data_IF_147792556127
#
_entry.id   IF_147792556127
#
_cell.length_a   1.000
_cell.length_b   1.000
_cell.length_c   1.000
_cell.angle_alpha   90.00
_cell.angle_beta   90.00
_cell.angle_gamma   90.00
#
_symmetry.space_group_name_H-M   'P 1'
#
loop_
_entity.id
_entity.type
_entity.pdbx_description
1 polymer ?
#
# COMPACT_ATOMS: atom_id res chain seq x y z
N UNK A 1 5.14 9.43 28.44
CA UNK A 1 5.23 9.42 26.97
C UNK A 1 4.26 10.03 26.74
N UNK A 2 4.39 10.70 25.56
CA UNK A 2 3.11 11.47 24.31
C UNK A 2 3.11 11.01 23.38
N UNK A 3 2.36 10.42 23.20
CA UNK A 3 1.75 9.50 21.45
C UNK A 3 1.10 10.00 21.14
N UNK A 4 1.05 10.53 19.76
CA UNK A 4 0.39 10.78 18.61
C UNK A 4 -0.23 10.08 17.71
N UNK A 5 -1.30 9.81 17.23
CA UNK A 5 -1.54 9.30 16.39
C UNK A 5 -1.99 9.83 15.01
N UNK A 6 -1.98 9.55 13.66
CA UNK A 6 -2.73 10.58 12.49
C UNK A 6 -4.06 8.85 12.60
N UNK A 7 -4.13 9.41 11.09
CA UNK A 7 -5.29 8.64 10.36
C UNK A 7 -4.75 6.94 11.00
N UNK A 8 -5.88 6.31 11.84
CA UNK A 8 -5.74 4.75 11.71
C UNK A 8 -5.85 3.97 10.61
N UNK A 9 -5.56 2.54 10.72
CA UNK A 9 -6.41 2.02 9.91
C UNK A 9 -7.65 2.04 10.23
N UNK A 10 -8.75 1.52 9.39
CA UNK A 10 -10.17 1.11 9.96
C UNK A 10 -10.27 0.19 11.20
N UNK A 11 -9.45 0.58 12.06
CA UNK A 11 -9.55 -0.58 13.36
C UNK A 11 -9.40 -0.27 14.16
N UNK A 12 -9.19 -0.33 15.42
CA UNK A 12 -8.59 0.16 16.69
C UNK A 12 -7.28 -0.14 17.52
N UNK A 13 -6.20 -0.41 16.18
CA UNK A 13 -4.94 -1.01 16.12
C UNK A 13 -4.14 -0.52 17.02
N UNK A 14 -4.06 0.82 16.63
CA UNK A 14 -3.09 1.58 17.38
C UNK A 14 -3.57 1.84 18.50
N UNK A 15 -4.95 2.15 19.40
CA UNK A 15 -5.43 2.27 20.11
C UNK A 15 -5.16 0.96 21.12
N UNK A 16 -5.49 0.15 20.53
CA UNK A 16 -4.70 -1.13 21.63
C UNK A 16 -3.43 -1.20 21.44
N UNK A 17 -2.52 -1.31 20.65
CA UNK A 17 -1.41 -0.89 21.13
C UNK A 17 -0.58 0.25 22.18
N UNK A 18 -1.31 1.14 21.75
CA UNK A 18 -1.19 2.06 23.28
C UNK A 18 -1.64 1.34 24.54
N UNK A 19 -2.78 1.29 24.15
CA UNK A 19 -3.04 0.38 25.57
C UNK A 19 -1.82 -0.55 26.49
N UNK A 20 -0.88 -0.99 25.91
CA UNK A 20 -0.15 -1.64 26.59
C UNK A 20 1.54 -1.22 26.39
N UNK A 21 1.37 -0.17 25.88
CA UNK A 21 2.31 0.49 26.54
C UNK A 21 2.87 1.38 28.03
N UNK A 22 3.79 0.95 28.78
CA UNK A 22 4.05 1.58 29.87
C UNK A 22 3.96 3.22 29.96
N UNK A 23 3.52 3.56 30.73
CA UNK A 23 3.65 5.28 31.02
C UNK A 23 3.38 6.08 29.84
N UNK A 24 2.25 5.60 29.58
CA UNK A 24 1.72 6.77 28.49
C UNK A 24 0.77 7.72 29.26
N UNK A 25 1.41 9.09 29.38
CA UNK A 25 0.80 10.21 29.97
C UNK A 25 -0.10 10.82 29.23
N UNK A 26 -0.33 10.78 27.72
CA UNK A 26 -1.08 11.42 27.20
C UNK A 26 -1.07 11.06 25.71
N UNK A 27 -2.15 10.31 25.22
CA UNK A 27 -2.53 10.27 23.85
C UNK A 27 -3.93 10.61 23.01
N UNK A 28 -2.92 11.38 22.17
CA UNK A 28 -3.74 12.41 21.03
C UNK A 28 -3.48 12.10 19.98
N UNK A 29 -4.55 12.74 18.99
CA UNK A 29 -4.92 12.35 17.55
C UNK A 29 -5.26 13.43 17.04
N UNK A 30 -5.05 13.42 15.46
CA UNK A 30 -5.10 14.29 14.43
C UNK A 30 -5.49 13.58 13.04
N UNK A 31 -6.90 13.96 12.69
CA UNK A 31 -7.44 12.96 12.07
C UNK A 31 -7.96 13.84 10.48
N UNK A 32 -7.55 13.43 9.66
CA UNK A 32 -7.92 13.87 8.21
C UNK A 32 -9.78 13.92 7.78
N UNK A 33 -9.87 12.92 8.59
CA UNK A 33 -12.19 12.53 9.11
C UNK A 33 -12.34 11.96 9.96
N UNK A 34 -13.43 12.91 10.32
CA UNK A 34 -13.91 12.25 11.63
C UNK A 34 -14.18 11.01 12.15
N UNK A 35 -14.59 10.82 11.13
CA UNK A 35 -14.48 8.95 11.10
C UNK A 35 -13.71 8.03 12.11
N UNK A 36 -11.97 8.62 11.97
CA UNK A 36 -11.02 8.07 12.82
C UNK A 36 -11.37 8.39 14.10
N UNK A 37 -12.15 9.10 14.72
CA UNK A 37 -12.25 9.08 16.10
C UNK A 37 -13.22 7.83 16.94
N UNK A 38 -14.01 7.17 15.66
CA UNK A 38 -14.67 5.98 16.21
C UNK A 38 -13.67 4.98 16.77
N UNK A 39 -12.07 4.51 15.99
CA UNK A 39 -11.56 3.54 16.59
C UNK A 39 -9.72 4.40 17.33
N UNK A 40 -10.56 5.21 18.36
CA UNK A 40 -9.52 6.42 18.77
C UNK A 40 -9.83 6.01 20.29
N UNK A 41 -8.84 5.48 21.46
CA UNK A 41 -9.14 5.53 22.72
C UNK A 41 -8.34 6.51 23.75
N UNK A 42 -8.05 7.31 23.13
CA UNK A 42 -6.36 8.75 23.56
C UNK A 42 -8.14 9.54 24.55
N UNK A 43 -7.03 10.54 24.73
CA UNK A 43 -7.39 12.06 24.96
C UNK A 43 -7.38 12.98 24.95
N UNK A 44 -6.99 13.83 23.83
CA UNK A 44 -7.68 14.70 22.90
C UNK A 44 -7.40 14.20 20.83
N UNK A 45 -8.27 14.81 20.56
CA UNK A 45 -8.49 14.28 19.06
C UNK A 45 -8.72 16.05 18.22
N UNK A 46 -7.81 16.10 17.13
CA UNK A 46 -8.08 17.36 16.39
C UNK A 46 -8.32 17.18 14.86
N UNK A 47 -9.02 17.28 14.62
CA UNK A 47 -9.43 17.27 12.73
C UNK A 47 -8.72 18.56 11.71
N UNK A 48 -8.10 17.98 11.00
CA UNK A 48 -7.51 18.74 9.50
C UNK A 48 -8.02 20.36 9.48
N UNK A 49 -9.76 19.83 8.57
CA UNK A 49 -10.41 20.94 8.70
C UNK A 49 -10.23 21.81 9.64
N UNK A 50 -10.69 21.29 10.59
CA UNK A 50 -10.63 22.24 11.76
C UNK A 50 -9.25 23.43 11.84
N UNK A 51 -8.31 22.30 11.70
CA UNK A 51 -7.02 23.32 12.32
C UNK A 51 -6.66 24.28 10.61
N UNK A 52 -7.00 23.92 9.87
CA UNK A 52 -6.44 24.67 8.05
C UNK A 52 -7.50 25.69 8.35
N UNK A 53 -8.64 25.40 8.93
CA UNK A 53 -9.28 26.71 9.17
C UNK A 53 -8.73 28.11 10.17
N UNK A 54 -8.49 27.81 11.14
CA UNK A 54 -8.10 28.44 11.84
C UNK A 54 -6.27 28.90 11.84
N UNK A 55 -5.65 27.73 11.44
CA UNK A 55 -3.88 27.87 10.83
C UNK A 55 -4.07 27.77 9.68
N UNK A 56 -3.20 29.44 9.07
CA UNK A 56 -2.88 29.75 7.66
C UNK A 56 -1.65 30.43 7.03
N UNK A 57 -0.68 30.18 8.59
CA UNK A 57 0.07 30.61 8.92
C UNK A 57 1.55 29.75 8.54
N UNK A 58 2.76 30.14 7.64
CA UNK A 58 3.62 28.98 7.61
C UNK A 58 5.02 29.15 7.28
N UNK A 59 5.84 29.07 7.42
CA UNK A 59 7.60 29.42 6.76
C UNK A 59 7.81 29.03 5.29
N UNK A 60 8.68 29.65 4.68
CA UNK A 60 9.02 29.38 3.66
C UNK A 60 9.78 27.72 3.63
N UNK A 61 10.35 27.13 4.90
CA UNK A 61 10.82 25.90 4.88
C UNK A 61 9.54 24.80 4.61
N UNK A 62 8.32 25.51 5.33
CA UNK A 62 7.03 24.62 5.06
C UNK A 62 6.93 24.51 3.72
N UNK A 63 6.70 25.52 3.01
CA UNK A 63 6.26 25.67 1.98
C UNK A 63 7.47 24.94 0.95
N UNK A 64 8.43 24.75 1.11
CA UNK A 64 9.61 24.40 0.30
C UNK A 64 9.12 22.58 0.92
N UNK A 65 8.86 22.41 1.94
CA UNK A 65 8.17 20.61 2.12
C UNK A 65 7.24 20.42 1.72
N UNK A 66 6.29 21.64 1.52
CA UNK A 66 4.74 21.24 0.92
C UNK A 66 5.14 20.82 -0.89
N UNK A 67 6.11 21.65 -1.00
CA UNK A 67 6.36 21.05 -3.10
C UNK A 67 6.99 20.26 -3.77
N UNK A 68 8.22 20.04 -2.86
CA UNK A 68 8.76 18.17 -2.66
C UNK A 68 8.33 17.26 -2.19
N UNK A 69 7.20 17.32 -1.32
CA UNK A 69 6.46 16.11 -0.82
C UNK A 69 5.88 15.18 -1.80
N UNK A 70 6.10 14.09 -2.19
CA UNK A 70 5.99 12.96 -2.39
C UNK A 70 4.62 12.28 -1.62
N UNK A 71 3.22 12.97 -2.43
CA UNK A 71 2.52 11.87 -2.03
C UNK A 71 1.29 11.52 -3.33
N UNK A 72 0.14 11.01 -2.67
CA UNK A 72 -0.87 10.21 -3.22
C UNK A 72 -1.68 11.40 -4.33
N UNK A 73 -1.97 12.16 -3.39
CA UNK A 73 -3.29 13.59 -3.41
C UNK A 73 -1.98 14.04 -5.12
N UNK A 74 -0.75 14.73 -5.06
CA UNK A 74 0.20 15.66 -5.77
C UNK A 74 -0.01 14.59 -7.16
N UNK A 75 0.66 13.12 -6.80
CA UNK A 75 0.60 12.46 -7.99
C UNK A 75 -0.73 12.36 -8.76
N UNK A 76 -1.86 11.71 -7.58
CA UNK A 76 -3.25 11.73 -8.52
C UNK A 76 -3.80 12.82 -9.26
N UNK A 77 -3.50 14.46 -8.78
CA UNK A 77 -4.38 15.62 -9.58
C UNK A 77 -3.13 15.57 -10.88
N UNK A 78 -1.87 15.06 -10.90
CA UNK A 78 -0.99 15.40 -11.81
C UNK A 78 -1.23 14.39 -13.41
N UNK A 79 -1.70 13.24 -12.73
CA UNK A 79 -1.92 12.31 -13.76
C UNK A 79 -3.46 12.23 -14.25
N UNK A 80 -4.23 12.92 -13.02
CA UNK A 80 -5.50 12.35 -13.62
C UNK A 80 -6.64 13.42 -13.99
N UNK A 81 -6.02 14.86 -13.13
CA UNK A 81 -6.71 16.16 -13.59
C UNK A 81 -6.07 16.91 -14.67
N UNK A 82 -4.72 16.55 -14.67
CA UNK A 82 -3.40 17.23 -15.70
C UNK A 82 -3.07 18.64 -15.13
N UNK A 83 -3.39 18.73 -14.16
CA UNK A 83 -2.95 19.90 -13.44
C UNK A 83 -1.78 19.68 -11.98
N UNK A 84 -1.10 20.94 -11.93
CA UNK A 84 -0.76 21.13 -11.18
C UNK A 84 -1.62 21.42 -9.27
N UNK A 85 -0.80 21.35 -8.58
CA UNK A 85 -1.37 21.64 -7.28
C UNK A 85 -1.91 23.10 -6.86
N UNK A 86 -3.12 23.83 -7.04
CA UNK A 86 -3.47 24.90 -6.67
C UNK A 86 -2.64 25.58 -5.44
N UNK A 87 -2.28 26.94 -5.79
CA UNK A 87 -1.99 27.88 -4.59
C UNK A 87 -2.48 27.35 -3.37
N UNK A 88 -3.81 27.42 -3.40
CA UNK A 88 -4.40 27.03 -2.18
C UNK A 88 -3.92 25.35 -1.11
N UNK A 89 -4.00 24.79 -2.14
CA UNK A 89 -3.65 23.24 -2.20
C UNK A 89 -2.46 23.45 -1.22
N UNK A 90 -1.32 23.96 -1.55
CA UNK A 90 -0.15 23.90 -1.01
C UNK A 90 0.13 24.77 -0.07
N UNK A 91 -0.75 26.02 -0.04
CA UNK A 91 -1.06 26.58 1.54
C UNK A 91 -1.58 26.19 2.32
N UNK A 92 -2.53 24.55 2.08
CA UNK A 92 -2.87 23.80 2.84
C UNK A 92 -1.93 23.08 3.31
N UNK A 93 -1.39 22.49 2.56
CA UNK A 93 -0.16 21.50 2.59
C UNK A 93 0.90 22.53 3.64
N UNK A 94 1.25 23.26 3.43
CA UNK A 94 2.44 24.59 4.44
C UNK A 94 1.68 24.56 5.83
N UNK A 95 0.78 25.13 5.81
CA UNK A 95 -0.22 25.33 7.08
C UNK A 95 0.02 24.03 8.01
N UNK A 96 -0.37 22.81 7.08
CA UNK A 96 -0.47 21.63 8.24
C UNK A 96 1.17 21.30 8.41
N UNK A 97 2.00 21.83 7.76
CA UNK A 97 3.45 21.07 7.81
C UNK A 97 3.87 21.97 9.38
N UNK A 98 3.72 23.09 9.03
CA UNK A 98 4.11 24.49 10.35
C UNK A 98 3.21 24.38 11.68
N UNK A 99 1.79 23.75 11.90
CA UNK A 99 1.10 23.40 12.45
C UNK A 99 1.65 22.54 13.03
N UNK A 100 1.55 20.88 12.93
CA UNK A 100 1.85 19.75 12.99
C UNK A 100 4.00 19.59 13.60
N UNK A 101 4.71 20.97 13.23
CA UNK A 101 6.01 20.65 13.79
C UNK A 101 5.32 21.96 15.07
N UNK A 102 4.68 22.45 15.36
CA UNK A 102 4.28 23.18 16.22
C UNK A 102 3.71 22.35 17.37
N UNK A 103 2.93 21.49 16.79
CA UNK A 103 2.24 20.57 17.92
C UNK A 103 3.26 19.26 18.34
N UNK A 104 4.32 18.92 17.67
CA UNK A 104 4.48 18.21 17.98
C UNK A 104 5.89 18.81 19.11
N UNK A 105 6.43 20.15 19.36
CA UNK A 105 7.05 20.51 20.46
C UNK A 105 6.12 20.73 21.98
N UNK A 106 4.60 21.70 21.36
CA UNK A 106 3.88 22.22 22.15
C UNK A 106 3.33 20.88 23.08
N UNK A 107 2.84 20.14 22.41
CA UNK A 107 2.53 18.64 23.24
C UNK A 107 3.76 17.91 23.80
N UNK A 108 4.87 18.05 23.19
CA UNK A 108 6.23 17.12 24.01
C UNK A 108 6.33 15.71 23.41
N UNK A 109 5.47 15.75 21.83
CA UNK A 109 5.32 14.18 21.52
C UNK A 109 6.33 13.88 21.40
N UNK A 110 6.41 12.10 22.04
CA UNK A 110 7.60 11.35 22.10
C UNK A 110 7.30 10.63 20.95
N UNK A 111 6.20 10.19 19.97
CA UNK A 111 6.34 8.89 19.48
C UNK A 111 5.14 9.22 18.47
N UNK A 112 5.00 9.37 17.01
CA UNK A 112 4.16 9.36 15.93
C UNK A 112 3.37 7.92 15.53
N UNK A 113 2.42 7.74 15.07
CA UNK A 113 1.65 6.31 14.61
C UNK A 113 0.66 6.77 13.43
N UNK A 114 1.07 6.04 12.41
CA UNK A 114 0.22 7.00 11.16
C UNK A 114 -0.10 5.29 10.43
N UNK A 115 -0.86 5.88 9.31
CA UNK A 115 -1.42 4.70 8.61
C UNK A 115 -1.22 5.03 7.10
N UNK A 116 -0.37 4.10 6.06
CA UNK A 116 0.01 4.70 4.59
C UNK A 116 0.62 5.75 4.89
N UNK A 117 2.20 6.07 4.69
CA UNK A 117 3.09 7.02 4.48
C UNK A 117 2.94 7.80 3.58
N UNK A 118 2.09 7.93 2.40
CA UNK A 118 2.19 8.59 1.30
C UNK A 118 0.76 9.14 0.91
N UNK A 119 0.07 9.32 2.09
CA UNK A 119 -1.38 10.17 2.32
C UNK A 119 -0.61 11.50 2.22
N UNK A 120 -1.00 13.00 1.80
CA UNK A 120 -0.61 13.78 2.31
C UNK A 120 -0.23 14.98 3.26
N UNK A 121 -1.12 14.51 4.15
CA UNK A 121 -0.59 14.78 5.79
C UNK A 121 0.52 13.73 6.45
N UNK A 122 0.49 12.71 6.41
CA UNK A 122 1.22 11.19 6.64
C UNK A 122 2.38 11.81 6.04
N UNK A 123 2.71 11.52 4.60
CA UNK A 123 3.60 12.40 4.08
C UNK A 123 4.50 13.45 4.78
N UNK A 124 3.87 14.50 4.71
CA UNK A 124 4.41 15.59 5.44
C UNK A 124 4.96 15.56 6.96
N UNK A 125 3.93 14.67 7.59
CA UNK A 125 4.58 14.44 8.83
C UNK A 125 5.41 13.57 9.25
N UNK A 126 5.49 12.45 8.11
CA UNK A 126 6.97 11.62 8.03
C UNK A 126 7.95 12.16 8.41
N UNK A 127 8.25 13.33 6.90
CA UNK A 127 9.49 14.14 6.63
C UNK A 127 9.88 15.32 7.82
N UNK A 128 8.33 15.51 8.56
CA UNK A 128 8.90 16.34 9.54
C UNK A 128 9.35 15.55 11.03
N UNK A 129 8.66 14.14 11.39
CA UNK A 129 9.18 13.22 11.95
C UNK A 129 10.86 13.21 12.00
N UNK A 130 11.44 12.82 10.71
CA UNK A 130 12.55 12.77 10.31
C UNK A 130 13.78 14.27 10.54
N UNK A 131 12.99 15.33 10.34
CA UNK A 131 13.57 16.41 10.76
C UNK A 131 14.20 16.89 12.11
N UNK A 132 13.23 16.30 12.80
CA UNK A 132 13.04 16.54 14.29
C UNK A 132 13.19 15.40 15.03
N UNK A 133 13.84 14.78 14.40
CA UNK A 133 14.13 12.94 15.25
C UNK A 133 13.39 12.67 15.93
N UNK A 134 11.76 12.55 15.96
CA UNK A 134 10.98 12.33 16.60
C UNK A 134 10.51 11.10 15.96
N UNK A 135 10.67 9.80 16.74
CA UNK A 135 10.23 8.38 16.13
C UNK A 135 8.84 8.30 16.04
N UNK A 136 8.66 7.42 14.98
CA UNK A 136 7.59 7.33 14.15
C UNK A 136 7.12 5.56 13.86
N UNK A 137 6.06 5.30 13.27
CA UNK A 137 5.59 3.93 13.17
C UNK A 137 4.89 4.09 11.59
N UNK A 138 4.86 3.34 10.97
CA UNK A 138 4.03 3.16 9.71
C UNK A 138 2.99 1.93 9.42
N UNK A 139 1.87 1.80 9.23
CA UNK A 139 1.18 0.38 9.26
C UNK A 139 0.56 0.79 7.89
N UNK A 140 0.54 -0.67 7.10
CA UNK A 140 -0.38 -1.08 6.36
C UNK A 140 -0.94 -2.18 6.16
N UNK A 141 -1.82 -2.45 5.24
CA UNK A 141 -2.43 -4.34 5.24
C UNK A 141 -1.31 -4.78 4.62
N UNK A 142 -1.59 -6.29 5.68
CA UNK A 142 -0.86 -6.96 5.66
C UNK A 142 -0.44 -7.86 4.36
N UNK A 143 0.62 -8.45 4.27
CA UNK A 143 1.15 -9.14 3.09
C UNK A 143 0.37 -10.53 2.69
N UNK A 144 0.67 -11.17 4.30
CA UNK A 144 -0.11 -12.52 4.16
C UNK A 144 -2.18 -12.60 4.57
N UNK A 145 -2.85 -11.67 3.80
CA UNK A 145 -3.90 -11.67 4.39
C UNK A 145 -4.93 -13.13 4.63
N UNK A 146 -5.84 -13.12 5.57
CA UNK A 146 -6.64 -11.94 6.49
C UNK A 146 -5.60 -12.07 7.69
N UNK A 147 -4.62 -12.86 7.59
CA UNK A 147 -3.86 -12.91 8.90
C UNK A 147 -2.96 -11.84 9.49
N UNK A 148 -2.73 -10.91 8.71
CA UNK A 148 -1.20 -9.85 8.87
C UNK A 148 -1.68 -8.54 8.74
N UNK A 149 -1.15 -7.69 9.86
CA UNK A 149 -0.74 -6.40 8.80
C UNK A 149 1.08 -6.34 8.91
N UNK A 150 0.74 -5.35 8.38
CA UNK A 150 2.13 -4.23 8.17
C UNK A 150 2.62 -3.04 9.63
N UNK A 151 4.05 -2.63 10.30
CA UNK A 151 4.07 -2.08 11.24
C UNK A 151 5.55 -1.89 10.95
N UNK A 152 6.35 -0.71 10.07
CA UNK A 152 7.50 -0.20 9.78
C UNK A 152 8.14 1.22 10.28
N UNK A 153 9.01 0.93 10.77
CA UNK A 153 9.64 1.88 11.87
C UNK A 153 10.08 3.24 10.95
N UNK A 154 10.39 3.07 9.59
CA UNK A 154 11.02 3.64 8.55
C UNK A 154 9.40 4.13 7.44
N UNK A 155 9.10 3.24 7.36
CA UNK A 155 8.11 3.02 6.11
C UNK A 155 6.74 2.24 5.14
N UNK A 156 6.20 1.99 4.46
CA UNK A 156 5.49 1.13 3.97
C UNK A 156 6.29 1.27 2.52
N UNK A 157 5.99 -0.07 1.70
CA UNK A 157 5.86 -0.62 0.44
C UNK A 157 7.80 0.01 -0.03
N UNK A 158 7.97 0.22 -0.81
CA UNK A 158 8.99 1.31 -1.27
C UNK A 158 9.97 1.84 -0.02
N UNK A 159 9.25 2.39 0.64
CA UNK A 159 9.99 3.02 1.98
C UNK A 159 10.03 2.50 2.78
N UNK A 160 9.83 1.17 2.56
CA UNK A 160 9.64 -0.07 4.02
C UNK A 160 11.60 -0.24 4.47
N UNK A 161 12.04 -0.62 5.96
CA UNK A 161 12.78 -1.01 6.41
C UNK A 161 13.59 -1.98 5.46
N UNK A 162 12.83 -3.17 5.17
CA UNK A 162 13.46 -4.10 4.58
C UNK A 162 14.10 -3.87 3.62
N UNK A 163 13.90 -2.70 2.64
CA UNK A 163 14.62 -2.08 1.31
C UNK A 163 16.29 -2.12 1.68
N UNK A 164 16.34 -1.62 2.95
CA UNK A 164 17.68 -1.33 3.11
C UNK A 164 18.59 -2.40 4.17
N UNK A 165 18.17 -4.00 4.36
CA UNK A 165 17.70 -4.87 5.32
C UNK A 165 19.35 -5.08 4.66
N UNK A 166 20.11 -5.73 4.95
CA UNK A 166 21.29 -6.36 4.80
C UNK A 166 21.44 -7.57 5.70
N UNK A 167 20.63 -8.82 4.97
CA UNK A 167 20.71 -10.27 5.59
C UNK A 167 20.12 -10.74 4.82
N UNK A 168 21.76 -12.02 4.79
CA UNK A 168 21.25 -13.05 4.32
C UNK A 168 19.57 -13.79 4.32
N UNK A 169 19.09 -13.79 3.67
CA UNK A 169 17.64 -14.82 3.63
C UNK A 169 17.54 -15.89 3.53
N UNK A 170 19.09 -16.69 2.86
CA UNK A 170 18.79 -18.18 2.78
C UNK A 170 18.94 -18.77 4.63
N UNK A 171 19.25 -18.31 5.33
CA UNK A 171 18.90 -18.53 6.47
C UNK A 171 18.26 -18.80 7.20
N UNK A 172 17.01 -18.90 6.84
CA UNK A 172 15.66 -18.76 7.57
C UNK A 172 15.02 -20.36 6.67
N UNK A 173 15.87 -20.41 5.71
CA UNK A 173 14.92 -21.88 4.44
C UNK A 173 14.35 -22.28 5.32
N UNK A 174 15.14 -23.03 5.63
CA UNK A 174 14.80 -24.45 6.55
C UNK A 174 14.00 -24.33 8.37
N UNK A 175 14.16 -23.20 8.24
CA UNK A 175 13.06 -22.77 9.21
C UNK A 175 11.84 -23.77 9.01
N UNK A 176 10.80 -24.08 10.33
CA UNK A 176 9.51 -24.75 10.36
C UNK A 176 8.56 -23.53 10.04
N UNK A 177 7.79 -23.72 9.27
CA UNK A 177 6.29 -23.35 8.98
C UNK A 177 5.80 -23.02 10.69
N UNK A 178 5.19 -22.16 10.57
CA UNK A 178 4.39 -22.20 11.62
C UNK A 178 3.05 -21.35 11.72
N UNK A 179 1.93 -22.15 12.08
CA UNK A 179 0.23 -21.18 12.14
C UNK A 179 0.88 -20.05 12.88
N UNK A 180 -0.19 -19.19 11.89
CA UNK A 180 -0.67 -17.57 12.22
C UNK A 180 -1.26 -18.37 13.73
N UNK A 181 -1.55 -17.52 15.01
CA UNK A 181 -2.31 -18.16 15.92
C UNK A 181 -3.13 -16.18 16.54
N UNK A 182 -3.69 -16.44 15.71
CA UNK A 182 -4.74 -15.48 15.16
C UNK A 182 -6.09 -15.76 14.87
N UNK A 183 -7.35 -15.82 15.95
CA UNK A 183 -8.74 -15.67 14.79
C UNK A 183 -8.41 -15.03 13.54
N UNK A 184 -9.32 -16.48 12.51
CA UNK A 184 -9.08 -15.35 11.17
C UNK A 184 -10.30 -14.45 10.99
N UNK A 185 -9.91 -13.06 11.15
CA UNK A 185 -10.34 -11.78 11.58
C UNK A 185 -11.62 -11.53 10.69
N UNK A 186 -12.20 -12.66 9.27
CA UNK A 186 -13.17 -12.15 8.07
C UNK A 186 -14.37 -12.92 7.83
N UNK A 187 -14.20 -13.89 8.38
CA UNK A 187 -15.03 -14.87 8.80
C UNK A 187 -16.43 -15.20 9.81
N UNK A 188 -17.67 -15.00 9.53
CA UNK A 188 -18.55 -15.22 10.01
C UNK A 188 -18.83 -13.70 11.08
N UNK A 189 -19.29 -13.83 12.20
CA UNK A 189 -19.47 -12.55 13.11
C UNK A 189 -18.57 -11.57 12.77
N UNK A 190 -16.97 -11.66 12.62
CA UNK A 190 -15.75 -10.79 12.77
C UNK A 190 -15.80 -9.81 11.46
N UNK A 191 -16.40 -10.69 10.51
CA UNK A 191 -16.58 -10.07 9.12
C UNK A 191 -18.02 -8.84 8.99
N UNK A 192 -19.14 -9.18 9.79
CA UNK A 192 -20.43 -8.36 10.02
C UNK A 192 -19.83 -7.10 11.34
N UNK A 193 -19.14 -7.53 12.08
CA UNK A 193 -18.46 -6.67 13.12
C UNK A 193 -17.94 -5.05 12.10
N UNK A 194 -16.92 -6.21 11.49
CA UNK A 194 -15.97 -4.65 10.77
C UNK A 194 -17.10 -4.08 9.28
N UNK A 195 -18.05 -4.58 8.97
CA UNK A 195 -18.76 -3.70 8.05
C UNK A 195 -19.60 -3.03 9.14
N UNK A 196 -20.39 -3.17 10.03
CA UNK A 196 -20.76 -2.21 11.20
C UNK A 196 -20.36 -1.13 11.47
N UNK A 197 -18.85 -1.57 12.07
CA UNK A 197 -17.94 -0.42 12.16
C UNK A 197 -17.55 0.50 11.14
N UNK A 198 -17.54 -0.24 10.39
CA UNK A 198 -17.12 1.25 8.50
C UNK A 198 -18.06 1.66 8.62
N UNK A 199 -19.36 1.29 8.90
CA UNK A 199 -20.41 2.03 8.14
C UNK A 199 -20.80 3.23 9.26
N UNK A 200 -20.61 2.75 10.37
CA UNK A 200 -20.36 4.14 11.69
C UNK A 200 -19.64 5.29 11.50
N UNK A 201 -17.91 4.46 10.86
CA UNK A 201 -17.36 5.54 10.13
C UNK A 201 -17.35 6.68 8.92
N UNK A 202 -18.21 5.90 8.44
CA UNK A 202 -19.26 6.61 7.23
C UNK A 202 -19.94 7.38 8.21
N UNK A 203 -20.74 7.43 8.38
CA UNK A 203 -22.00 8.19 9.35
C UNK A 203 -20.90 9.57 10.01
N UNK A 204 -20.01 9.25 11.06
CA UNK A 204 -19.62 9.89 11.41
C UNK A 204 -18.44 10.94 10.39
N UNK A 205 -18.01 10.43 9.83
CA UNK A 205 -17.77 11.10 8.46
C UNK A 205 -18.61 12.59 7.73
N UNK A 206 -19.79 11.66 7.75
CA UNK A 206 -20.98 12.68 6.69
C UNK A 206 -21.24 13.72 7.75
N UNK A 207 -21.28 13.38 9.11
CA UNK A 207 -21.29 14.51 10.27
C UNK A 207 -20.63 15.30 10.20
N UNK A 208 -19.18 15.43 10.90
CA UNK A 208 -17.82 15.77 10.28
C UNK A 208 -17.98 16.98 9.77
N UNK A 209 -17.98 16.51 8.65
CA UNK A 209 -18.19 17.27 6.80
C UNK A 209 -19.32 18.16 6.95
N UNK A 210 -20.35 18.21 7.41
CA UNK A 210 -21.50 19.25 7.79
C UNK A 210 -20.90 20.29 8.88
N UNK A 211 -19.60 19.97 9.63
CA UNK A 211 -19.03 20.78 11.11
C UNK A 211 -18.08 21.41 10.45
N UNK A 212 -17.17 21.34 9.26
CA UNK A 212 -16.29 21.56 9.06
C UNK A 212 -14.87 20.70 9.33
N UNK A 213 -15.26 19.47 9.89
CA UNK A 213 -14.32 18.39 10.78
C UNK A 213 -12.97 18.69 9.54
N UNK A 214 -13.46 17.55 8.49
CA UNK A 214 -12.63 17.06 7.68
C UNK A 214 -11.82 17.80 6.62
N UNK A 215 -10.76 17.19 6.32
CA UNK A 215 -9.83 18.02 5.29
C UNK A 215 -10.67 17.92 3.67
N UNK A 216 -10.67 19.24 3.31
CA UNK A 216 -11.10 19.01 1.76
C UNK A 216 -10.03 18.57 0.79
N UNK A 217 -8.95 18.15 1.20
CA UNK A 217 -7.84 17.36 -0.02
C UNK A 217 -8.61 16.15 0.75
N UNK A 218 -8.91 15.25 -0.08
CA UNK A 218 -8.57 13.71 0.11
C UNK A 218 -8.29 12.19 -0.69
N UNK A 219 -7.74 11.79 0.16
CA UNK A 219 -7.82 10.38 -0.76
C UNK A 219 -9.03 9.82 -1.39
N UNK A 220 -8.86 9.44 -2.46
CA UNK A 220 -9.76 9.31 -3.16
C UNK A 220 -11.01 8.16 -3.00
N UNK A 221 -10.78 7.50 -2.22
CA UNK A 221 -11.28 6.22 -1.69
C UNK A 221 -12.79 6.36 -1.00
N UNK A 222 -13.46 7.51 -0.41
CA UNK A 222 -14.46 7.46 0.67
C UNK A 222 -15.61 8.39 0.04
N UNK A 223 -15.74 8.79 -1.18
CA UNK A 223 -16.95 9.49 -1.95
C UNK A 223 -17.74 8.12 -1.85
N UNK A 224 -18.77 8.51 -1.17
CA UNK A 224 -19.98 7.49 -0.91
C UNK A 224 -20.58 7.60 -2.46
N UNK A 225 -20.75 8.21 -3.58
CA UNK A 225 -21.05 8.12 -4.95
C UNK A 225 -20.02 7.31 -5.64
N UNK A 226 -19.40 7.72 -6.04
CA UNK A 226 -18.38 6.71 -6.67
C UNK A 226 -18.22 5.08 -5.93
N UNK A 227 -18.09 4.99 -5.00
CA UNK A 227 -18.10 3.90 -4.28
C UNK A 227 -19.80 2.66 -4.41
N UNK A 228 -20.69 3.76 -4.39
CA UNK A 228 -21.56 2.79 -5.04
C UNK A 228 -21.91 2.79 -6.19
N UNK A 229 -21.73 3.60 -7.31
CA UNK A 229 -20.97 3.54 -8.66
C UNK A 229 -20.54 2.14 -8.92
N UNK A 230 -19.28 1.68 -8.29
CA UNK A 230 -18.41 0.81 -8.06
C UNK A 230 -19.05 -0.33 -7.86
N UNK A 231 -19.82 -0.44 -6.30
CA UNK A 231 -20.59 -1.44 -6.75
C UNK A 231 -21.81 -1.94 -7.72
N UNK A 232 -22.61 -0.86 -8.14
CA UNK A 232 -23.10 -1.33 -9.38
C UNK A 232 -22.51 -1.65 -10.58
N UNK A 233 -21.57 -1.20 -10.52
CA UNK A 233 -20.83 -1.58 -12.01
C UNK A 233 -20.38 -3.10 -11.85
N UNK A 234 -20.10 -3.39 -10.62
CA UNK A 234 -19.41 -4.32 -10.31
C UNK A 234 -20.63 -6.09 -10.25
N UNK A 235 -21.56 -5.13 -9.35
CA UNK A 235 -22.44 -6.56 -9.65
C UNK A 235 -23.57 -6.91 -10.61
N UNK A 236 -23.79 -5.10 -11.61
CA UNK A 236 -24.99 -5.50 -12.76
C UNK A 236 -24.05 -5.10 -14.02
N UNK A 237 -23.37 -4.77 -13.88
CA UNK A 237 -22.97 -4.55 -15.21
C UNK A 237 -21.90 -5.58 -15.89
N UNK A 238 -21.26 -6.77 -14.76
CA UNK A 238 -20.51 -8.05 -14.72
C UNK A 238 -21.77 -8.98 -15.00
N UNK A 239 -22.63 -9.16 -14.60
CA UNK A 239 -23.82 -9.73 -15.30
C UNK A 239 -24.68 -10.15 -16.07
N UNK A 240 -24.62 -8.44 -17.48
CA UNK A 240 -25.24 -8.06 -17.96
C UNK A 240 -23.58 -8.06 -19.32
N UNK A 241 -22.80 -7.95 -19.09
CA UNK A 241 -21.38 -8.11 -19.73
C UNK A 241 -21.39 -9.73 -20.31
N UNK A 242 -22.02 -10.66 -19.97
CA UNK A 242 -21.77 -11.65 -20.14
C UNK A 242 -21.59 -12.28 -21.37
N UNK A 243 -21.49 -11.61 -22.65
CA UNK A 243 -20.86 -11.41 -23.82
C UNK A 243 -20.43 -10.36 -24.60
N UNK A 244 -19.02 -10.77 -24.71
CA UNK A 244 -17.96 -10.05 -25.34
C UNK A 244 -16.36 -9.95 -24.85
N UNK A 245 -16.07 -10.83 -25.34
CA UNK A 245 -14.24 -10.94 -25.55
C UNK A 245 -14.19 -12.01 -24.53
N UNK A 246 -13.26 -13.19 -25.64
CA UNK A 246 -12.63 -14.18 -25.40
C UNK A 246 -11.77 -14.37 -24.04
N UNK A 247 -12.32 -14.46 -22.50
CA UNK A 247 -11.37 -14.78 -21.60
C UNK A 247 -10.52 -16.47 -21.87
N UNK A 248 -9.33 -16.20 -22.19
CA UNK A 248 -8.49 -17.58 -22.38
C UNK A 248 -8.68 -18.23 -20.87
N UNK A 249 -9.28 -19.09 -20.56
CA UNK A 249 -9.15 -20.41 -19.12
C UNK A 249 -7.68 -20.54 -19.39
N UNK A 250 -6.64 -20.57 -18.40
CA UNK A 250 -5.15 -20.76 -18.08
C UNK A 250 -5.02 -22.26 -18.87
N UNK A 251 -5.87 -22.89 -18.77
CA UNK A 251 -6.05 -24.30 -18.94
C UNK A 251 -5.75 -24.26 -20.63
N UNK A 252 -6.55 -23.49 -21.45
CA UNK A 252 -6.29 -23.40 -22.86
C UNK A 252 -5.24 -22.89 -23.25
N UNK A 253 -4.50 -22.12 -22.57
CA UNK A 253 -2.96 -21.85 -23.19
C UNK A 253 -1.76 -22.88 -23.49
N UNK A 254 -2.20 -23.11 -24.49
CA UNK A 254 -1.41 -23.79 -25.53
C UNK A 254 -0.32 -24.13 -25.40
N UNK A 255 0.41 -22.80 -24.97
CA UNK A 255 2.08 -22.31 -25.64
C UNK A 255 2.79 -21.71 -24.32
N UNK A 256 3.61 -22.09 -24.01
CA UNK A 256 4.72 -21.48 -22.93
C UNK A 256 4.14 -20.30 -22.93
N UNK A 257 4.13 -19.75 -21.40
CA UNK A 257 3.86 -17.97 -21.90
C UNK A 257 4.69 -17.30 -20.99
N UNK A 258 4.80 -15.96 -20.91
CA UNK A 258 4.74 -14.64 -19.90
C UNK A 258 3.91 -14.10 -19.34
N UNK A 259 3.51 -14.43 -18.07
CA UNK A 259 2.72 -13.32 -17.07
C UNK A 259 3.19 -12.35 -16.84
N UNK A 260 1.96 -11.37 -16.95
CA UNK A 260 2.10 -9.82 -16.80
C UNK A 260 0.69 -9.69 -16.29
N UNK A 261 0.71 -9.13 -14.74
CA UNK A 261 -0.51 -9.07 -13.70
C UNK A 261 -0.36 -7.52 -13.88
N UNK A 262 -1.40 -6.44 -14.16
CA UNK A 262 -1.52 -5.34 -14.28
C UNK A 262 -2.51 -5.06 -12.89
N UNK A 263 -1.63 -3.64 -12.62
CA UNK A 263 -2.28 -3.16 -11.48
C UNK A 263 -3.36 -2.19 -11.65
N UNK A 264 -3.75 -1.38 -11.03
CA UNK A 264 -4.82 -0.21 -10.72
C UNK A 264 -3.89 0.62 -10.60
N UNK A 265 -4.72 1.45 -12.20
CA UNK A 265 -3.58 2.94 -12.41
C UNK A 265 -3.83 3.51 -11.24
N UNK A 266 -4.81 4.29 -10.79
CA UNK A 266 -4.84 5.13 -9.64
C UNK A 266 -4.38 4.59 -7.87
N UNK A 267 -4.00 3.50 -8.36
CA UNK A 267 -2.94 2.68 -7.29
C UNK A 267 -1.63 3.13 -6.57
N UNK A 268 -1.33 3.93 -5.30
CA UNK A 268 -0.22 4.58 -5.34
C UNK A 268 0.82 3.89 -5.49
N UNK A 269 1.03 2.50 -5.14
CA UNK A 269 1.91 1.68 -5.78
C UNK A 269 2.77 1.83 -7.27
N UNK A 270 1.19 2.00 -8.36
CA UNK A 270 1.34 2.86 -9.24
C UNK A 270 1.73 4.32 -9.71
N UNK A 271 1.32 5.08 -8.83
CA UNK A 271 1.22 6.56 -8.43
C UNK A 271 2.94 6.90 -8.59
N UNK A 272 3.22 6.25 -7.79
CA UNK A 272 4.51 7.00 -7.04
C UNK A 272 5.63 5.88 -7.28
N UNK A 273 5.41 4.72 -6.80
CA UNK A 273 6.71 4.05 -6.86
C UNK A 273 6.97 3.17 -8.65
N UNK A 274 6.24 3.77 -9.52
CA UNK A 274 6.65 3.33 -10.91
C UNK A 274 7.15 4.65 -11.89
N UNK A 275 7.56 4.19 -13.04
CA UNK A 275 7.45 5.61 -13.85
C UNK A 275 6.65 5.72 -14.62
N UNK A 276 5.86 4.88 -15.18
CA UNK A 276 4.48 4.70 -16.07
C UNK A 276 3.88 5.91 -16.19
N UNK A 277 3.15 6.47 -17.21
CA UNK A 277 2.25 7.68 -17.37
C UNK A 277 1.05 6.90 -17.60
N UNK A 278 0.85 5.86 -17.76
CA UNK A 278 -0.37 5.13 -17.82
C UNK A 278 -0.54 3.18 -17.87
N UNK A 279 -1.38 2.68 -17.96
CA UNK A 279 -1.28 1.15 -17.61
C UNK A 279 -0.99 1.14 -19.17
N UNK A 280 -2.08 1.92 -20.66
CA UNK A 280 -1.44 1.76 -21.63
C UNK A 280 0.24 1.33 -21.78
N UNK A 281 -0.08 2.83 -21.70
CA UNK A 281 2.40 3.07 -21.79
C UNK A 281 2.67 1.98 -21.80
N UNK A 282 2.62 1.22 -20.23
CA UNK A 282 2.77 0.05 -19.08
C UNK A 282 3.05 -1.30 -20.72
N UNK A 283 1.51 -1.19 -20.86
CA UNK A 283 1.41 -2.48 -21.94
C UNK A 283 2.32 -2.17 -23.17
N UNK A 284 2.28 -1.14 -24.01
CA UNK A 284 2.95 -1.53 -24.93
C UNK A 284 4.07 -1.51 -24.74
N UNK A 285 4.87 -0.93 -23.25
CA UNK A 285 6.44 -1.00 -23.42
C UNK A 285 6.94 -2.71 -23.04
N UNK A 286 6.21 -3.15 -22.13
CA UNK A 286 6.47 -4.40 -22.00
C UNK A 286 5.90 -5.85 -23.62
N UNK A 287 4.98 -5.10 -24.46
CA UNK A 287 4.49 -5.88 -25.50
C UNK A 287 5.96 -5.27 -26.30
N UNK A 288 6.51 -4.37 -26.13
CA UNK A 288 7.55 -3.99 -27.26
C UNK A 288 8.96 -4.96 -27.06
N UNK A 289 9.15 -4.81 -25.52
CA UNK A 289 10.13 -5.31 -24.62
C UNK A 289 10.07 -7.01 -24.97
N UNK A 290 9.06 -7.75 -24.94
CA UNK A 290 8.48 -9.25 -25.24
C UNK A 290 8.80 -9.65 -26.61
N UNK A 291 8.49 -8.69 -27.64
CA UNK A 291 8.46 -9.35 -28.76
C UNK A 291 10.32 -8.91 -29.80
N UNK A 292 10.68 -7.76 -28.83
CA UNK A 292 12.07 -8.16 -29.01
C UNK A 292 13.13 -9.17 -28.42
N UNK A 293 12.45 -10.04 -27.58
CA UNK A 293 13.16 -10.96 -27.10
C UNK A 293 13.17 -11.99 -27.84
N UNK A 294 14.16 -12.91 -27.59
CA UNK A 294 14.04 -14.26 -28.35
C UNK A 294 12.94 -15.05 -27.84
N UNK A 295 11.92 -14.88 -26.89
CA UNK A 295 10.92 -15.56 -26.17
C UNK A 295 9.59 -15.47 -27.31
N UNK A 296 9.63 -14.51 -28.55
CA UNK A 296 8.59 -14.17 -29.24
C UNK A 296 7.86 -14.94 -30.54
N UNK A 297 8.64 -15.80 -30.17
CA UNK A 297 8.63 -17.00 -31.50
C UNK A 297 8.06 -18.40 -30.62
N UNK A 298 7.96 -18.62 -29.38
CA UNK A 298 7.77 -19.83 -28.67
C UNK A 298 6.80 -19.61 -27.49
N UNK A 299 6.76 -18.39 -27.21
CA UNK A 299 5.89 -18.33 -26.28
C UNK A 299 4.72 -16.96 -26.30
N UNK A 300 3.78 -17.01 -25.34
CA UNK A 300 2.75 -15.72 -25.69
C UNK A 300 3.18 -14.58 -24.61
N UNK A 301 2.32 -13.49 -24.80
CA UNK A 301 2.38 -12.89 -23.33
C UNK A 301 0.88 -12.97 -22.69
N UNK A 302 0.93 -13.22 -21.42
CA UNK A 302 -0.59 -13.31 -21.37
C UNK A 302 -0.58 -12.31 -19.94
N UNK A 303 -1.97 -11.38 -20.44
CA UNK A 303 -2.02 -10.40 -19.61
C UNK A 303 -3.29 -10.32 -19.05
N UNK A 304 -3.57 -10.21 -17.50
CA UNK A 304 -4.35 -10.18 -16.47
C UNK A 304 -4.92 -9.03 -15.87
N UNK A 305 -5.77 -8.13 -16.04
CA UNK A 305 -6.32 -6.77 -15.88
C UNK A 305 -6.37 -7.25 -13.93
N UNK A 306 -6.56 -6.34 -13.05
CA UNK A 306 -6.69 -5.85 -12.11
C UNK A 306 -8.12 -6.26 -11.93
N UNK A 307 -8.92 -6.75 -11.23
CA UNK A 307 -10.66 -6.99 -11.26
C UNK A 307 -11.37 -6.15 -10.90
N UNK A 308 -10.74 -4.71 -10.48
CA UNK A 308 -11.59 -3.66 -10.37
C UNK A 308 -10.93 -2.53 -11.18
N UNK A 309 -10.56 -3.23 -12.38
CA UNK A 309 -9.69 -2.20 -13.24
C UNK A 309 -10.75 -2.74 -14.55
N UNK A 310 -11.60 -1.60 -14.97
CA UNK A 310 -12.65 -1.65 -15.93
C UNK A 310 -12.60 -0.84 -17.28
N UNK A 311 -11.04 -0.67 -17.55
CA UNK A 311 -10.21 0.03 -18.73
C UNK A 311 -10.40 -0.94 -19.64
N UNK A 312 -10.28 -0.35 -20.98
CA UNK A 312 -10.19 -1.50 -22.17
C UNK A 312 -8.91 -0.95 -22.58
N UNK A 313 -7.87 -1.84 -22.81
CA UNK A 313 -6.89 -1.68 -23.74
C UNK A 313 -6.66 -2.49 -24.94
N UNK A 314 -5.35 -1.39 -25.80
CA UNK A 314 -5.55 -1.79 -27.39
C UNK A 314 -3.70 -2.69 -26.96
N UNK A 315 -3.97 -4.17 -27.20
CA UNK A 315 -2.99 -4.87 -27.52
C UNK A 315 -2.05 -5.34 -28.82
N UNK A 316 -1.45 -5.48 -28.74
CA UNK A 316 -1.23 -6.74 -30.37
C UNK A 316 -2.00 -8.33 -30.46
N UNK A 317 -2.48 -8.90 -31.96
CA UNK A 317 -3.28 -9.66 -31.56
C UNK A 317 -2.36 -11.07 -30.49
N UNK A 318 -1.48 -10.55 -30.97
CA UNK A 318 -0.77 -12.26 -30.08
C UNK A 318 -0.81 -12.11 -28.11
N UNK A 319 -1.26 -11.36 -28.16
CA UNK A 319 -1.11 -10.89 -26.36
C UNK A 319 -2.58 -11.46 -25.96
N UNK A 320 -2.27 -12.02 -25.12
CA UNK A 320 -3.81 -12.85 -24.88
C UNK A 320 -3.86 -12.14 -23.06
N UNK A 321 -5.54 -12.16 -22.96
CA UNK A 321 -5.97 -11.74 -21.85
C UNK A 321 -6.71 -12.06 -21.59
N UNK A 322 -6.23 -12.56 -19.93
CA UNK A 322 -7.45 -13.42 -18.96
C UNK A 322 -8.12 -12.80 -18.16
N UNK A 323 -8.87 -13.53 -17.54
CA UNK A 323 -9.38 -13.25 -16.01
C UNK A 323 -9.50 -14.90 -15.28
N UNK A 324 -8.46 -15.46 -15.44
CA UNK A 324 -7.99 -16.80 -14.66
C UNK A 324 -7.39 -16.78 -13.59
N UNK A 325 -7.13 -17.52 -12.66
CA UNK A 325 -7.05 -17.98 -11.13
C UNK A 325 -5.65 -17.44 -11.27
N UNK A 326 -4.84 -16.61 -10.34
CA UNK A 326 -3.67 -15.89 -10.48
C UNK A 326 -2.37 -16.88 -10.33
N UNK A 327 -3.10 -17.78 -8.93
CA UNK A 327 -1.49 -18.67 -8.66
C UNK A 327 -1.69 -19.54 -9.82
N UNK A 328 -2.95 -19.97 -9.97
CA UNK A 328 -2.61 -20.82 -11.27
C UNK A 328 -1.77 -20.35 -12.12
N UNK A 329 -2.01 -18.75 -13.10
CA UNK A 329 -1.10 -18.49 -14.06
C UNK A 329 0.31 -18.58 -13.50
N UNK A 330 0.89 -17.28 -12.74
CA UNK A 330 2.22 -17.80 -11.69
C UNK A 330 2.94 -19.26 -12.02
N UNK A 331 1.96 -20.33 -11.36
CA UNK A 331 2.56 -21.91 -10.98
C UNK A 331 2.97 -22.02 -12.71
N UNK A 332 2.43 -21.47 -13.88
CA UNK A 332 2.32 -22.40 -15.28
C UNK A 332 3.06 -21.39 -15.98
N UNK A 333 2.83 -20.05 -16.05
CA UNK A 333 4.00 -19.12 -16.27
C UNK A 333 5.63 -19.85 -16.33
N UNK A 334 6.45 -19.39 -17.47
CA UNK A 334 7.88 -19.53 -17.80
C UNK A 334 8.49 -18.40 -16.94
N UNK A 335 7.87 -17.23 -16.67
CA UNK A 335 8.24 -16.11 -16.29
C UNK A 335 7.17 -15.22 -16.09
N UNK A 336 7.31 -14.12 -14.66
CA UNK A 336 6.48 -13.01 -14.76
C UNK A 336 7.25 -11.82 -14.59
N UNK A 337 6.26 -10.99 -15.57
CA UNK A 337 6.82 -9.79 -15.56
C UNK A 337 5.72 -8.42 -14.94
N UNK A 338 6.18 -7.57 -13.56
CA UNK A 338 4.82 -7.00 -12.81
C UNK A 338 6.09 -5.59 -12.40
N UNK A 339 4.96 -4.59 -12.32
CA UNK A 339 5.56 -3.31 -11.39
C UNK A 339 5.93 -3.44 -9.97
N UNK A 340 4.83 -3.75 -9.30
CA UNK A 340 5.36 -3.73 -7.83
C UNK A 340 3.83 -4.40 -7.22
N UNK A 341 3.39 -5.10 -7.92
CA UNK A 341 1.89 -6.40 -7.34
C UNK A 341 2.14 -7.08 -6.51
N UNK A 342 1.55 -6.96 -5.29
CA UNK A 342 1.46 -8.49 -4.36
C UNK A 342 1.78 -9.60 -5.32
N UNK A 343 0.78 -9.86 -6.56
CA UNK A 343 1.12 -11.14 -7.04
C UNK A 343 2.73 -11.42 -7.39
N UNK A 344 3.77 -10.56 -6.85
CA UNK A 344 4.96 -10.85 -6.96
C UNK A 344 5.36 -11.60 -5.62
N UNK A 345 4.17 -11.64 -5.02
CA UNK A 345 4.45 -12.45 -3.59
C UNK A 345 4.39 -13.74 -4.05
N UNK A 346 3.30 -13.89 -4.61
CA UNK A 346 2.71 -15.84 -5.32
C UNK A 346 3.77 -16.15 -6.20
N UNK A 347 4.66 -14.86 -6.96
CA UNK A 347 6.04 -15.45 -8.21
C UNK A 347 7.03 -15.88 -7.58
N UNK A 348 8.01 -15.37 -6.00
CA UNK A 348 8.52 -15.43 -5.20
C UNK A 348 8.59 -16.79 -4.69
N UNK A 349 7.32 -17.52 -4.89
CA UNK A 349 6.68 -18.71 -3.97
C UNK A 349 7.51 -19.89 -4.61
N UNK A 350 7.88 -19.19 -5.89
CA UNK A 350 8.12 -20.07 -7.25
C UNK A 350 9.82 -19.92 -7.79
N UNK A 351 10.23 -20.86 -8.63
CA UNK A 351 11.52 -21.07 -9.23
C UNK A 351 11.43 -19.77 -10.59
N UNK A 352 10.06 -19.29 -11.18
CA UNK A 352 10.17 -18.98 -12.19
C UNK A 352 11.03 -17.27 -11.98
N UNK A 353 11.74 -16.89 -13.22
CA UNK A 353 11.98 -15.75 -13.48
C UNK A 353 11.13 -14.61 -12.90
N UNK A 354 11.31 -13.70 -12.10
CA UNK A 354 10.49 -12.41 -11.60
C UNK A 354 11.36 -11.35 -12.08
N UNK A 355 10.59 -10.21 -13.12
CA UNK A 355 11.34 -9.01 -13.12
C UNK A 355 10.18 -8.14 -13.06
N UNK A 356 10.78 -6.97 -12.19
CA UNK A 356 10.28 -6.25 -11.26
C UNK A 356 10.33 -4.91 -12.31
N UNK A 357 9.85 -3.65 -12.56
CA UNK A 357 9.46 -2.69 -13.37
C UNK A 357 9.57 -1.31 -12.88
N UNK A 358 9.27 -1.98 -11.00
CA UNK A 358 8.86 -0.71 -10.53
C UNK A 358 9.65 -0.64 -8.74
N UNK A 359 9.25 0.17 -7.82
CA UNK A 359 10.45 0.51 -6.76
C UNK A 359 8.92 -0.33 -5.80
N UNK A 360 10.07 -1.59 -4.75
CA UNK A 360 9.30 -2.28 -4.39
C UNK A 360 10.29 -2.65 -2.85
N UNK A 361 9.85 -3.30 -2.25
CA UNK A 361 10.66 -3.64 -0.88
C UNK A 361 11.03 -5.09 -1.57
N UNK A 362 10.55 -5.88 -2.28
CA UNK A 362 11.15 -7.03 -2.26
C UNK A 362 11.80 -6.79 -3.73
N UNK A 363 12.09 -5.63 -4.72
CA UNK A 363 13.20 -5.19 -5.67
C UNK A 363 14.17 -5.63 -5.55
N UNK A 364 14.96 -6.57 -5.08
CA UNK A 364 16.37 -7.16 -4.41
C UNK A 364 16.92 -7.96 -6.01
N UNK A 365 18.10 -7.96 -6.11
CA UNK A 365 18.91 -8.87 -7.15
C UNK A 365 18.96 -10.45 -6.27
N UNK A 366 19.10 -10.48 -4.84
CA UNK A 366 18.73 -11.95 -4.11
C UNK A 366 17.24 -12.67 -4.65
N UNK A 367 16.46 -11.41 -5.05
CA UNK A 367 15.66 -12.25 -4.80
C UNK A 367 14.36 -12.49 -6.29
N UNK A 368 14.88 -11.17 -6.95
CA UNK A 368 14.34 -11.11 -8.22
C UNK A 368 15.10 -10.36 -9.61
N UNK A 369 14.84 -9.93 -10.37
CA UNK A 369 15.46 -9.03 -11.24
C UNK A 369 14.85 -7.85 -11.53
N UNK A 370 15.15 -6.35 -10.83
CA UNK A 370 14.87 -5.18 -10.63
C UNK A 370 15.35 -4.97 -12.16
N UNK A 371 14.36 -4.26 -13.38
CA UNK A 371 14.89 -3.83 -14.53
C UNK A 371 14.19 -2.53 -14.82
N UNK A 372 15.26 -1.86 -15.59
CA UNK A 372 14.43 -0.98 -16.77
C UNK A 372 13.59 -1.75 -17.57
N UNK A 373 12.64 -1.08 -18.08
CA UNK A 373 11.78 -1.75 -19.11
C UNK A 373 12.56 -1.35 -20.16
N UNK A 374 13.21 -0.28 -20.85
CA UNK A 374 14.29 -0.68 -21.81
C UNK A 374 15.18 -1.66 -22.02
N UNK A 375 15.63 -2.19 -20.52
CA UNK A 375 16.37 -3.85 -20.71
C UNK A 375 15.62 -4.84 -20.54
N UNK A 376 14.43 -4.77 -20.57
CA UNK A 376 13.55 -5.98 -20.12
C UNK A 376 13.80 -7.28 -21.56
N UNK A 377 13.95 -6.39 -22.59
CA UNK A 377 14.15 -7.44 -23.62
C UNK A 377 15.24 -8.49 -23.47
N UNK A 378 16.41 -7.79 -23.32
CA UNK A 378 17.47 -8.52 -22.79
C UNK A 378 17.30 -9.54 -21.59
N UNK A 379 16.92 -9.12 -20.73
CA UNK A 379 16.51 -9.81 -19.33
C UNK A 379 15.78 -11.06 -19.47
N UNK A 380 14.64 -11.12 -20.18
CA UNK A 380 13.43 -12.01 -20.53
C UNK A 380 14.39 -13.20 -21.88
N UNK A 381 15.14 -12.32 -22.37
CA UNK A 381 16.31 -13.49 -23.48
C UNK A 381 17.39 -13.92 -22.72
N UNK A 382 17.91 -13.78 -21.38
CA UNK A 382 18.59 -14.05 -20.71
C UNK A 382 18.46 -13.71 -19.19
N UNK A 383 17.28 -14.45 -18.46
CA UNK A 383 17.33 -14.69 -17.01
C UNK A 383 17.85 -14.94 -16.02
N UNK A 384 18.49 -14.17 -15.12
CA UNK A 384 19.71 -14.28 -13.95
C UNK A 384 18.86 -15.70 -13.16
N UNK A 385 19.50 -16.65 -12.83
CA UNK A 385 19.46 -17.33 -11.97
C UNK A 385 18.79 -17.00 -10.29
N UNK A 386 17.66 -17.54 -10.32
CA UNK A 386 16.96 -17.49 -9.42
C UNK A 386 17.45 -18.27 -7.78
N UNK A 387 17.65 -17.81 -6.41
CA UNK A 387 18.08 -18.05 -5.56
C UNK A 387 16.99 -18.85 -4.83
N UNK A 388 16.26 -20.12 -5.17
CA UNK A 388 15.10 -20.49 -4.12
C UNK A 388 15.31 -20.52 -2.43
N UNK A 389 16.65 -20.43 -1.92
CA UNK A 389 16.61 -20.62 -0.51
C UNK A 389 16.82 -19.14 -0.19
N UNK A 390 16.68 -18.18 -0.62
CA UNK A 390 16.71 -16.59 -0.66
C UNK A 390 15.40 -16.43 -0.31
N UNK A 391 14.75 -16.94 -1.71
CA UNK A 391 13.05 -16.66 -1.83
C UNK A 391 12.48 -17.16 -0.96
N UNK A 392 12.71 -18.78 -0.24
CA UNK A 392 11.58 -18.81 0.27
C UNK A 392 12.30 -18.51 2.19
N UNK A 393 13.67 -18.19 2.47
CA UNK A 393 13.98 -17.52 3.53
C UNK A 393 13.61 -16.03 4.06
N UNK A 394 13.60 -15.02 2.24
CA UNK A 394 12.61 -13.88 2.48
C UNK A 394 11.21 -14.05 2.97
N UNK A 395 10.11 -14.91 2.32
CA UNK A 395 8.88 -15.26 2.59
C UNK A 395 8.67 -15.86 4.19
N UNK A 396 9.39 -16.84 4.66
CA UNK A 396 9.36 -16.71 6.11
C UNK A 396 10.06 -15.77 6.87
N UNK A 397 10.74 -14.19 6.45
CA UNK A 397 10.72 -13.52 7.17
C UNK A 397 9.93 -12.29 7.58
N UNK A 398 9.27 -12.50 5.78
CA UNK A 398 8.20 -11.29 6.12
C UNK A 398 7.10 -11.48 6.66
N UNK A 399 6.56 -13.27 7.07
CA UNK A 399 5.35 -14.01 7.63
C UNK A 399 5.60 -13.66 9.13
N UNK A 400 6.96 -14.28 9.90
CA UNK A 400 7.14 -14.36 11.12
C UNK A 400 8.41 -13.69 11.51
N UNK A 401 9.06 -12.33 10.58
CA UNK A 401 9.41 -11.27 11.55
C UNK A 401 9.23 -10.04 11.27
N UNK A 402 8.73 -9.87 10.30
CA UNK A 402 8.26 -8.13 9.89
C UNK A 402 6.99 -8.37 9.89
N UNK A 403 5.77 -8.79 9.61
CA UNK A 403 4.13 -8.93 9.60
C UNK A 403 3.91 -9.09 11.30
N UNK A 404 3.03 -8.57 11.63
CA UNK A 404 2.26 -8.29 12.93
C UNK A 404 1.16 -9.10 12.57
N UNK A 405 1.10 -10.03 13.42
CA UNK A 405 0.20 -11.18 13.39
C UNK A 405 -0.82 -10.43 14.12
N UNK A 406 -2.29 -10.47 12.95
CA UNK A 406 -3.28 -10.34 13.65
C UNK A 406 -3.59 -9.14 12.20
N UNK A 407 -5.40 -8.74 12.36
CA UNK A 407 -6.07 -7.73 11.70
C UNK A 407 -6.99 -7.11 12.01
N UNK A 408 -7.85 -6.44 12.01
CA UNK A 408 -8.81 -5.38 11.96
C UNK A 408 -8.86 -5.21 13.24
N UNK A 409 -10.01 -6.20 14.01
CA UNK A 409 -10.37 -6.29 15.52
C UNK A 409 -9.52 -7.69 15.90
N UNK A 410 -8.98 -8.53 15.61
CA UNK A 410 -7.89 -9.67 16.25
C UNK A 410 -6.70 -9.77 16.36
N UNK A 411 -6.04 -9.65 17.41
CA UNK A 411 -4.78 -9.42 17.66
C UNK A 411 -5.05 -9.99 18.89
N UNK A 412 -3.63 -10.77 19.73
CA UNK A 412 -2.89 -11.21 20.68
C UNK A 412 -2.49 -10.34 21.45
N UNK A 413 -2.54 -10.39 22.59
CA UNK A 413 -1.96 -10.19 23.72
C UNK A 413 -0.60 -9.87 23.69
N UNK A 414 0.21 -11.30 23.44
CA UNK A 414 1.51 -11.29 23.14
C UNK A 414 1.83 -10.55 22.18
N UNK A 415 1.14 -9.90 20.99
CA UNK A 415 1.83 -9.35 20.15
C UNK A 415 1.16 -7.92 19.90
N UNK A 416 0.49 -7.41 20.92
CA UNK A 416 0.12 -6.57 20.93
C UNK A 416 1.31 -5.77 22.24
N UNK A 417 1.57 -6.91 22.97
CA UNK A 417 3.07 -6.25 23.99
C UNK A 417 4.41 -6.31 23.42
N UNK A 418 4.87 -7.34 22.42
CA UNK A 418 5.60 -6.91 21.95
C UNK A 418 6.18 -5.77 21.12
N UNK A 419 4.74 -5.16 20.07
CA UNK A 419 4.51 -3.84 19.63
C UNK A 419 4.96 -2.89 20.57
N UNK A 420 4.23 -3.00 21.64
CA UNK A 420 4.51 -1.78 22.93
C UNK A 420 5.86 -1.89 23.24
N UNK A 421 6.76 -2.70 23.49
CA UNK A 421 8.13 -2.75 23.94
C UNK A 421 8.98 -2.61 22.42
N UNK A 422 8.34 -2.84 21.86
CA UNK A 422 9.59 -1.99 20.34
C UNK A 422 9.49 -0.74 20.13
N UNK A 423 8.07 -0.23 20.62
CA UNK A 423 7.47 1.64 20.57
C UNK A 423 8.61 2.15 21.93
N UNK A 424 8.57 1.46 22.75
CA UNK A 424 9.25 1.88 24.50
C UNK A 424 10.76 1.72 23.84
N UNK A 425 11.57 1.38 23.36
CA UNK A 425 12.38 0.72 22.75
C UNK A 425 13.33 1.88 21.87
N UNK A 426 12.23 2.74 21.21
CA UNK A 426 12.66 3.47 19.79
C UNK A 426 12.74 5.02 21.12
N UNK A 427 11.97 4.98 21.74
CA UNK A 427 11.60 6.33 22.51
C UNK A 427 12.67 6.39 23.55
N UNK A 428 13.40 7.83 23.97
CA UNK A 428 15.09 7.48 24.75
C UNK A 428 14.24 8.16 25.40
#
# INVERSE_FOLDING_TARGET
>A
MNVLTLDSPYSPFFSLIVKHIHNVEYYYAIFSKSGYQHYFSGHECEYIGSILSQHRTFSASDMALAIRSNNHFSAYVRKFEKRELTADELNQFASFAHYFRQYLHEKSIDFVMMHNDLRWHHAIAREICLEEGVPFCVSELGLFRPYTMTLDFHGVNANSSITSLDIDFSQFADLPERLFDVPVPFHGHESMRSKLHFAYFLMLNKLGGWRGLNSSITHNALNFVPYLNRFWQQNIKSRLSKGSKSSCNPDTVSSPYIFFPMQLEHDTQFLIHSDFSSNQALLNEVERAFYRSTLTNSHRLVVKLHPNDLGTYQADERTLFTKGNTTALVNQAEAVVSVNSTVCMEALETDKPLFVLGRAFFARQDLCQPVRVSELSQALSNPNPVSRANRKGFLYYLKYHYSVQGAGFSFTENELHKLAREIESRVK
#
